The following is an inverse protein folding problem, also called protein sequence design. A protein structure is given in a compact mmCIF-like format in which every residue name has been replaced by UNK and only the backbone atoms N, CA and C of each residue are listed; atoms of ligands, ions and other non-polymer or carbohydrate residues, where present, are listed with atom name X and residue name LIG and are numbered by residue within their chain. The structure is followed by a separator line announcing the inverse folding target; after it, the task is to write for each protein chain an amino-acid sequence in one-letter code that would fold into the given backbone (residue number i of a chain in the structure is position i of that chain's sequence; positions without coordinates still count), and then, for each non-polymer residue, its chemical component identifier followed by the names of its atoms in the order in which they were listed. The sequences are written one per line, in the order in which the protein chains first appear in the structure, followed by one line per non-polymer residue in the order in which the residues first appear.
data_IF_033676453706
#
_entry.id   IF_033676453706
#
_cell.length_a   1.000
_cell.length_b   1.000
_cell.length_c   1.000
_cell.angle_alpha   90.00
_cell.angle_beta   90.00
_cell.angle_gamma   90.00
#
_symmetry.space_group_name_H-M   'P 1'
#
loop_
_entity.id
_entity.type
_entity.pdbx_description
1 polymer ?
#
# COMPACT_ATOMS: atom_id res chain seq x y z
N UNK A 1 -32.31 56.97 -29.34
CA UNK A 1 -30.64 56.74 -28.88
C UNK A 1 -30.20 55.77 -29.62
N UNK A 2 -29.48 55.32 -30.77
CA UNK A 2 -29.36 54.27 -31.52
C UNK A 2 -27.26 54.92 -31.50
N UNK A 3 -26.62 54.04 -31.69
CA UNK A 3 -26.34 53.58 -32.85
C UNK A 3 -26.11 51.96 -32.80
N UNK A 4 -25.98 51.64 -33.99
CA UNK A 4 -25.85 50.28 -34.71
C UNK A 4 -24.31 50.47 -35.46
N UNK A 5 -23.61 49.72 -35.45
CA UNK A 5 -22.29 49.31 -35.88
C UNK A 5 -22.06 47.94 -36.57
N UNK A 6 -22.06 48.00 -37.98
CA UNK A 6 -21.91 46.88 -39.31
C UNK A 6 -20.45 45.96 -38.82
N UNK A 7 -20.65 44.61 -39.07
CA UNK A 7 -19.86 43.75 -40.28
C UNK A 7 -18.62 44.60 -40.36
N UNK A 8 -17.71 43.17 -40.46
CA UNK A 8 -16.15 43.55 -41.71
C UNK A 8 -16.18 41.95 -41.33
N UNK A 9 -16.00 41.24 -42.95
CA UNK A 9 -15.65 40.01 -43.32
C UNK A 9 -14.25 39.76 -43.24
N UNK A 10 -13.60 38.54 -43.06
CA UNK A 10 -12.78 37.89 -43.97
C UNK A 10 -11.67 36.77 -43.63
N UNK A 11 -11.88 35.82 -44.49
CA UNK A 11 -10.14 35.41 -45.31
C UNK A 11 -9.48 34.16 -44.56
N UNK A 12 -9.59 32.58 -44.68
CA UNK A 12 -8.58 31.64 -45.16
C UNK A 12 -7.43 31.98 -44.68
N UNK A 13 -6.82 30.79 -44.03
CA UNK A 13 -5.46 30.66 -44.27
C UNK A 13 -5.38 28.91 -44.08
N UNK A 14 -4.88 28.31 -44.88
CA UNK A 14 -4.45 26.63 -45.39
C UNK A 14 -3.37 26.43 -44.16
N UNK A 15 -3.23 25.27 -44.52
CA UNK A 15 -1.96 24.25 -44.01
C UNK A 15 -0.73 24.40 -42.75
N UNK A 16 -0.61 22.90 -42.38
CA UNK A 16 0.03 22.86 -41.30
C UNK A 16 0.24 21.78 -40.95
N UNK A 17 0.30 20.75 -41.91
CA UNK A 17 0.84 19.37 -41.31
C UNK A 17 2.29 19.52 -40.89
N UNK A 18 2.52 19.03 -39.77
CA UNK A 18 3.77 18.78 -39.74
C UNK A 18 3.68 17.32 -38.24
N UNK A 19 4.26 16.42 -38.81
CA UNK A 19 4.24 15.56 -37.79
C UNK A 19 5.03 15.10 -36.61
N UNK A 20 4.13 14.42 -35.19
CA UNK A 20 4.61 14.06 -34.28
C UNK A 20 5.09 12.83 -34.16
N UNK A 21 5.99 12.22 -34.63
CA UNK A 21 6.41 11.20 -34.10
C UNK A 21 8.21 11.13 -33.73
N UNK A 22 7.77 11.03 -32.06
CA UNK A 22 9.07 10.74 -31.50
C UNK A 22 8.44 10.99 -29.78
N UNK A 23 8.26 9.81 -29.10
CA UNK A 23 7.91 10.18 -27.75
C UNK A 23 8.50 8.27 -27.42
N UNK A 24 8.70 7.39 -28.12
CA UNK A 24 8.46 6.03 -27.79
C UNK A 24 10.47 5.82 -27.00
N UNK A 25 11.19 6.95 -27.30
CA UNK A 25 12.62 6.44 -26.99
C UNK A 25 13.00 6.71 -25.75
N UNK A 26 12.02 7.47 -24.98
CA UNK A 26 12.62 8.15 -23.34
C UNK A 26 12.00 6.69 -22.46
N UNK A 27 11.19 6.00 -22.61
CA UNK A 27 11.18 5.26 -21.86
C UNK A 27 12.05 4.35 -21.95
N UNK A 28 12.46 3.62 -23.14
CA UNK A 28 13.01 2.57 -22.72
C UNK A 28 14.34 2.21 -21.84
N UNK A 29 15.13 3.61 -22.29
CA UNK A 29 16.40 3.85 -21.33
C UNK A 29 16.43 4.22 -19.71
N UNK A 30 15.01 4.52 -19.36
CA UNK A 30 14.86 4.42 -17.95
C UNK A 30 14.69 3.02 -17.00
N UNK A 31 14.02 2.23 -18.31
CA UNK A 31 13.83 1.18 -17.79
C UNK A 31 15.22 -0.17 -17.80
N UNK A 32 16.02 0.49 -18.68
CA UNK A 32 17.51 -0.50 -18.90
C UNK A 32 17.97 -0.46 -17.96
N UNK A 33 18.08 0.87 -17.26
CA UNK A 33 19.01 1.87 -16.36
C UNK A 33 18.35 0.79 -14.86
N UNK A 34 17.12 0.79 -14.92
CA UNK A 34 16.58 0.06 -13.16
C UNK A 34 16.60 -1.44 -13.11
N UNK A 35 16.77 -2.63 -14.42
CA UNK A 35 16.92 -3.80 -14.05
C UNK A 35 18.27 -4.01 -14.27
N UNK A 36 19.54 -2.80 -14.60
CA UNK A 36 20.90 -2.63 -14.56
C UNK A 36 21.14 -2.65 -13.46
N UNK A 37 20.61 -2.11 -12.80
CA UNK A 37 21.01 -1.73 -10.97
C UNK A 37 20.90 -2.91 -10.41
N UNK A 38 19.55 -3.52 -10.70
CA UNK A 38 19.20 -4.12 -9.39
C UNK A 38 20.12 -5.96 -9.83
N UNK A 39 20.14 -6.31 -11.17
CA UNK A 39 21.05 -7.06 -11.34
C UNK A 39 22.55 -6.62 -11.23
N UNK A 40 23.24 -5.38 -11.24
CA UNK A 40 24.52 -5.00 -10.43
C UNK A 40 24.04 -5.42 -8.99
N UNK A 41 23.37 -4.92 -8.07
CA UNK A 41 23.10 -5.64 -6.36
C UNK A 41 23.18 -6.96 -6.97
N UNK A 42 22.52 -7.42 -7.45
CA UNK A 42 22.04 -8.91 -6.92
C UNK A 42 23.54 -9.60 -7.21
N UNK A 43 24.21 -8.96 -8.24
CA UNK A 43 25.69 -9.88 -8.74
C UNK A 43 26.84 -9.09 -7.77
N UNK A 44 26.66 -7.79 -6.84
CA UNK A 44 27.88 -7.66 -6.16
C UNK A 44 27.01 -8.70 -4.81
N UNK A 45 26.02 -8.56 -4.58
CA UNK A 45 26.03 -9.23 -3.10
C UNK A 45 26.02 -10.87 -3.34
N UNK A 46 26.05 -11.49 -4.21
CA UNK A 46 26.67 -12.82 -5.51
C UNK A 46 27.70 -12.54 -4.83
N UNK A 47 28.96 -12.11 -5.13
CA UNK A 47 30.38 -12.07 -5.03
C UNK A 47 30.75 -11.32 -4.17
N UNK A 48 30.40 -10.95 -2.92
CA UNK A 48 30.19 -10.16 -1.93
C UNK A 48 30.60 -11.93 -1.05
N UNK A 49 29.31 -12.40 -1.06
CA UNK A 49 29.50 -13.79 -0.92
C UNK A 49 30.18 -14.93 -0.87
N UNK A 50 30.70 -15.11 -2.20
CA UNK A 50 32.06 -15.99 -2.78
C UNK A 50 32.83 -15.69 -2.03
N UNK A 51 33.15 -14.04 -2.39
CA UNK A 51 34.68 -14.02 -1.78
C UNK A 51 35.28 -13.40 -0.65
N UNK A 52 34.33 -13.80 0.56
CA UNK A 52 34.44 -13.75 1.49
C UNK A 52 34.54 -11.94 2.62
N UNK A 53 34.46 -11.07 1.68
CA UNK A 53 35.01 -9.84 1.34
C UNK A 53 33.99 -8.97 2.66
N UNK A 54 32.76 -9.34 2.85
CA UNK A 54 31.96 -8.38 3.73
C UNK A 54 32.11 -8.24 5.24
N UNK A 55 32.74 -7.19 5.69
CA UNK A 55 32.93 -7.03 6.76
C UNK A 55 30.38 -7.41 7.28
N UNK A 56 30.84 -8.45 8.02
CA UNK A 56 29.47 -8.90 8.78
C UNK A 56 29.01 -7.67 8.55
N UNK A 57 27.63 -7.64 8.23
CA UNK A 57 26.66 -6.64 8.16
C UNK A 57 26.07 -6.87 9.56
N UNK A 58 25.96 -5.74 10.37
CA UNK A 58 25.33 -5.62 11.76
C UNK A 58 23.97 -6.77 11.56
N UNK A 59 23.97 -7.49 12.69
CA UNK A 59 22.43 -7.78 12.82
C UNK A 59 21.38 -6.78 12.58
N UNK A 60 20.10 -7.02 11.88
CA UNK A 60 18.68 -5.93 11.91
C UNK A 60 18.80 -5.62 13.57
N UNK A 61 17.74 -4.77 14.01
CA UNK A 61 17.69 -4.36 14.89
C UNK A 61 16.28 -4.74 15.74
N UNK A 62 16.27 -5.65 16.68
CA UNK A 62 16.00 -6.49 17.30
C UNK A 62 14.47 -5.57 17.67
N UNK A 63 13.54 -5.09 17.09
CA UNK A 63 11.90 -5.31 16.81
C UNK A 63 11.34 -5.76 16.51
N UNK A 64 10.47 -6.32 17.39
CA UNK A 64 9.65 -7.61 17.40
C UNK A 64 8.63 -7.08 16.03
N UNK A 65 8.40 -7.77 15.11
CA UNK A 65 6.99 -7.86 14.42
C UNK A 65 7.32 -6.76 13.18
N UNK A 66 8.74 -6.03 13.20
CA UNK A 66 9.28 -5.18 12.17
C UNK A 66 10.40 -6.16 11.23
N UNK A 67 11.48 -6.12 11.91
CA UNK A 67 12.74 -6.69 11.44
C UNK A 67 12.85 -8.55 11.75
N UNK A 68 13.25 -9.09 10.63
CA UNK A 68 13.20 -10.25 10.81
C UNK A 68 14.86 -10.46 10.89
N UNK A 69 15.57 -11.69 11.69
CA UNK A 69 17.28 -12.20 11.71
C UNK A 69 16.95 -12.45 10.24
N UNK A 70 18.74 -12.32 10.17
CA UNK A 70 18.78 -13.03 8.58
C UNK A 70 18.81 -14.66 8.29
N UNK A 71 18.39 -15.26 9.21
CA UNK A 71 18.37 -16.74 9.40
C UNK A 71 17.02 -17.25 9.17
N UNK A 72 15.80 -16.38 9.11
CA UNK A 72 14.28 -16.56 9.07
C UNK A 72 14.27 -17.09 8.23
N UNK A 73 13.44 -18.54 8.18
CA UNK A 73 12.52 -19.13 7.19
C UNK A 73 11.66 -18.80 6.89
N UNK A 74 10.58 -18.01 7.34
CA UNK A 74 9.33 -17.52 6.95
C UNK A 74 8.84 -16.28 7.31
N UNK A 75 8.09 -15.76 6.89
CA UNK A 75 7.65 -14.14 7.46
C UNK A 75 6.49 -14.76 8.31
N UNK A 76 6.48 -13.71 9.59
CA UNK A 76 5.35 -14.28 10.44
C UNK A 76 3.97 -13.40 9.98
N UNK A 77 2.92 -13.72 9.64
CA UNK A 77 2.02 -12.97 9.60
C UNK A 77 0.70 -12.72 10.53
N UNK A 78 0.89 -11.80 10.55
CA UNK A 78 -0.05 -11.28 12.16
C UNK A 78 -1.53 -10.24 11.69
N UNK A 79 -2.30 -10.58 12.61
CA UNK A 79 -2.82 -9.61 12.75
C UNK A 79 -2.78 -7.86 13.09
N UNK A 80 -3.30 -7.12 12.28
CA UNK A 80 -2.89 -5.18 12.52
C UNK A 80 -3.27 -4.86 13.95
N UNK A 81 -4.39 -5.34 15.14
CA UNK A 81 -4.46 -5.35 16.47
C UNK A 81 -2.97 -5.59 17.04
N UNK A 82 -2.49 -6.66 16.72
CA UNK A 82 -1.14 -7.50 17.38
C UNK A 82 -0.26 -6.33 17.00
N UNK A 83 -0.12 -5.90 15.64
CA UNK A 83 1.24 -5.44 15.39
C UNK A 83 0.92 -3.73 16.28
N UNK A 84 -0.17 -3.45 16.33
CA UNK A 84 -0.29 -2.12 16.75
C UNK A 84 0.04 -2.02 18.11
N UNK A 85 -0.10 -3.35 18.99
CA UNK A 85 0.27 -3.59 20.25
C UNK A 85 1.77 -3.69 20.48
N UNK A 86 2.27 -4.45 19.57
CA UNK A 86 3.55 -4.44 19.39
C UNK A 86 4.26 -3.36 19.33
N UNK A 87 4.18 -2.34 18.45
CA UNK A 87 4.58 -1.29 17.99
C UNK A 87 4.51 -0.25 19.19
N UNK A 88 3.37 0.19 19.45
CA UNK A 88 2.87 0.93 20.59
C UNK A 88 3.37 0.78 22.35
N UNK A 89 3.93 -0.98 22.80
CA UNK A 89 4.49 -0.97 23.81
C UNK A 89 5.56 -0.51 24.29
N UNK A 90 5.75 0.02 24.99
CA UNK A 90 7.22 0.67 25.68
C UNK A 90 8.15 -0.46 25.80
N UNK A 91 7.91 -1.45 26.01
CA UNK A 91 8.77 -3.09 25.68
C UNK A 91 9.86 -2.95 24.87
N UNK A 92 9.57 -2.10 23.36
CA UNK A 92 9.96 -2.09 22.32
C UNK A 92 10.13 -0.57 21.64
N UNK A 93 10.82 -0.04 22.39
CA UNK A 93 10.77 1.89 22.61
C UNK A 93 11.45 1.96 20.49
N UNK A 94 12.36 1.30 20.38
CA UNK A 94 12.60 1.12 18.71
C UNK A 94 11.74 1.58 17.94
N UNK A 95 10.22 1.29 17.71
CA UNK A 95 9.41 1.10 16.76
C UNK A 95 9.29 2.55 16.45
N UNK A 96 9.02 3.58 17.38
CA UNK A 96 9.15 5.44 17.45
C UNK A 96 10.15 6.06 16.79
N UNK A 97 11.06 5.11 16.39
CA UNK A 97 12.33 5.59 15.95
C UNK A 97 12.56 4.91 14.50
N UNK A 98 11.67 3.97 14.12
CA UNK A 98 11.55 3.47 12.80
C UNK A 98 10.48 4.15 11.51
N UNK A 99 11.27 5.17 10.48
CA UNK A 99 10.10 5.80 9.92
C UNK A 99 9.96 5.32 8.38
N UNK A 100 8.72 5.87 7.87
CA UNK A 100 8.32 5.05 7.29
C UNK A 100 8.72 5.86 5.69
N UNK A 101 9.38 5.57 5.06
CA UNK A 101 10.44 6.01 3.90
C UNK A 101 9.15 6.24 2.26
N UNK A 102 8.36 5.12 2.22
CA UNK A 102 7.62 5.52 1.36
C UNK A 102 6.57 4.30 1.18
N UNK A 103 5.21 4.61 1.13
CA UNK A 103 4.12 3.92 0.86
C UNK A 103 4.17 3.49 -0.84
N UNK A 104 3.34 2.22 -0.71
CA UNK A 104 3.08 2.03 -2.49
C UNK A 104 1.77 0.91 -1.98
N UNK A 105 0.84 1.86 -3.03
CA UNK A 105 -0.53 1.30 -3.10
C UNK A 105 -0.10 -0.02 -4.80
N UNK A 106 -0.74 -1.10 -4.28
CA UNK A 106 -0.61 -2.31 -5.25
C UNK A 106 -2.02 -3.25 -5.60
N UNK A 107 -2.25 -3.27 -7.13
CA UNK A 107 -3.47 -4.51 -7.43
C UNK A 107 -2.54 -5.24 -7.81
N UNK A 108 -3.19 -6.33 -7.24
CA UNK A 108 -2.58 -7.94 -8.18
C UNK A 108 -3.35 -7.53 -9.42
N UNK A 109 -2.66 -8.94 -10.22
CA UNK A 109 -3.10 -8.72 -11.59
C UNK A 109 -4.19 -10.57 -11.77
N UNK A 110 -4.27 -10.97 -10.60
CA UNK A 110 -4.72 -12.46 -10.17
C UNK A 110 -6.34 -11.77 -10.23
N UNK A 111 -7.10 -12.89 -10.61
CA UNK A 111 -8.58 -12.97 -11.23
C UNK A 111 -9.00 -11.57 -9.55
N UNK A 112 -8.62 -12.16 -8.40
CA UNK A 112 -9.57 -11.93 -7.21
C UNK A 112 -8.92 -10.03 -7.25
N UNK A 113 -7.62 -9.75 -8.30
CA UNK A 113 -7.59 -8.30 -8.10
C UNK A 113 -7.51 -7.57 -6.86
N UNK A 114 -6.74 -8.62 -5.98
CA UNK A 114 -6.59 -8.08 -4.74
C UNK A 114 -5.57 -6.67 -4.69
N UNK A 115 -5.92 -5.88 -3.45
CA UNK A 115 -5.61 -4.43 -3.01
C UNK A 115 -4.60 -4.77 -1.89
N UNK A 116 -3.47 -4.06 -2.05
CA UNK A 116 -2.68 -4.34 -0.36
C UNK A 116 -1.68 -2.58 -0.85
N UNK A 117 -0.90 -2.58 0.76
CA UNK A 117 -0.16 -1.64 0.64
C UNK A 117 1.41 -2.12 1.29
N UNK A 118 1.57 -1.75 0.70
CA UNK A 118 3.40 -1.90 0.75
C UNK A 118 4.43 -0.56 1.78
N UNK A 119 4.81 -0.62 3.08
CA UNK A 119 5.70 0.48 3.33
C UNK A 119 7.13 -0.22 3.18
N UNK A 120 7.99 1.02 3.21
CA UNK A 120 9.55 0.43 3.07
C UNK A 120 9.91 1.31 4.59
N UNK A 121 9.90 0.98 5.32
CA UNK A 121 10.84 1.31 6.78
C UNK A 121 12.00 1.60 7.25
N UNK A 122 12.70 2.64 7.51
CA UNK A 122 13.90 2.62 8.01
C UNK A 122 14.58 2.51 9.18
N UNK A 123 15.17 1.32 9.42
CA UNK A 123 15.76 1.45 11.16
C UNK A 123 16.19 2.72 11.45
N UNK A 124 16.62 3.04 12.61
CA UNK A 124 17.12 4.11 13.07
C UNK A 124 19.03 3.85 12.91
N UNK A 125 19.30 2.49 12.85
CA UNK A 125 21.06 1.97 12.66
C UNK A 125 21.19 3.02 11.34
N UNK A 126 19.88 3.13 10.09
CA UNK A 126 20.27 3.32 9.12
C UNK A 126 20.51 2.80 8.24
N UNK A 127 21.36 1.22 7.94
CA UNK A 127 21.49 0.44 6.97
C UNK A 127 19.87 -0.07 6.59
N UNK A 128 19.20 -0.54 8.40
CA UNK A 128 18.38 -1.71 7.80
C UNK A 128 17.14 -0.96 7.85
N UNK A 129 16.14 -1.65 6.49
CA UNK A 129 15.09 -1.75 6.19
C UNK A 129 14.23 -2.36 6.00
N UNK A 130 12.70 -2.49 6.25
CA UNK A 130 11.64 -3.72 6.76
C UNK A 130 11.24 -3.43 5.42
N UNK A 131 10.56 -3.95 4.76
CA UNK A 131 9.17 -4.31 4.47
C UNK A 131 8.13 -4.82 4.59
N UNK A 132 7.11 -3.92 4.63
CA UNK A 132 5.61 -4.00 5.17
C UNK A 132 4.52 -4.46 4.79
N UNK A 133 4.13 -5.76 4.22
CA UNK A 133 3.14 -5.64 3.50
C UNK A 133 1.44 -5.81 3.93
N UNK A 134 0.38 -5.08 3.56
CA UNK A 134 -0.56 -5.16 4.48
C UNK A 134 -1.74 -4.87 3.72
N UNK A 135 -2.38 -6.43 3.81
CA UNK A 135 -4.03 -6.55 3.32
C UNK A 135 -5.38 -6.64 4.11
N UNK A 136 -6.59 -6.92 3.00
CA UNK A 136 -7.94 -7.08 3.70
C UNK A 136 -7.84 -8.67 2.91
N UNK A 137 -8.50 -9.50 3.79
CA UNK A 137 -8.81 -10.64 3.23
C UNK A 137 -9.76 -11.34 3.87
N UNK A 138 -10.29 -12.74 4.05
CA UNK A 138 -11.02 -13.17 4.48
C UNK A 138 -11.55 -14.78 4.24
N UNK A 139 -11.22 -15.30 5.54
CA UNK A 139 -11.34 -16.49 5.75
C UNK A 139 -12.38 -17.58 5.15
N UNK A 140 -12.33 -17.66 3.89
CA UNK A 140 -13.26 -18.71 2.61
C UNK A 140 -12.66 -19.68 2.84
N UNK A 141 -13.49 -20.87 3.70
CA UNK A 141 -13.45 -22.21 3.50
C UNK A 141 -12.93 -23.22 2.29
N UNK A 142 -11.72 -23.48 2.39
CA UNK A 142 -11.34 -24.11 0.52
C UNK A 142 -12.86 -25.16 -0.12
N UNK A 143 -13.59 -24.96 0.42
CA UNK A 143 -15.34 -26.14 0.09
C UNK A 143 -15.66 -24.43 -1.05
N UNK A 144 -15.68 -23.25 -0.52
CA UNK A 144 -16.47 -22.23 -1.32
C UNK A 144 -15.90 -21.93 -2.73
N UNK A 145 -14.12 -21.74 -2.39
CA UNK A 145 -13.55 -21.51 -3.43
C UNK A 145 -13.72 -22.05 -4.80
N UNK A 146 -14.08 -23.38 -4.15
CA UNK A 146 -14.28 -24.36 -6.05
C UNK A 146 -16.30 -24.20 -5.97
N UNK A 147 -17.11 -23.51 -5.45
CA UNK A 147 -18.46 -23.55 -5.80
C UNK A 147 -18.85 -21.96 -6.47
N UNK A 148 -17.92 -21.54 -6.48
CA UNK A 148 -18.22 -20.09 -7.00
C UNK A 148 -18.61 -20.41 -8.65
N UNK A 149 -18.74 -21.17 -9.09
CA UNK A 149 -19.08 -21.36 -10.54
C UNK A 149 -20.20 -22.35 -10.46
N UNK A 150 -20.97 -22.36 -9.52
CA UNK A 150 -22.64 -23.65 -9.45
C UNK A 150 -23.54 -22.26 -9.07
N UNK A 151 -23.37 -20.93 -8.87
CA UNK A 151 -25.12 -20.33 -8.63
C UNK A 151 -25.34 -19.69 -9.20
N UNK A 152 -25.39 -20.09 -10.75
CA UNK A 152 -26.27 -19.61 -11.89
C UNK A 152 -27.39 -20.25 -12.32
N UNK A 153 -28.23 -21.57 -11.33
CA UNK A 153 -29.14 -22.43 -11.57
C UNK A 153 -29.85 -22.26 -10.62
N UNK A 154 -30.54 -21.86 -9.86
CA UNK A 154 -31.72 -22.33 -9.39
C UNK A 154 -32.67 -21.03 -9.15
N UNK A 155 -33.94 -20.64 -9.22
CA UNK A 155 -34.80 -19.47 -9.54
C UNK A 155 -35.77 -19.86 -8.27
N UNK A 156 -35.31 -20.18 -7.04
CA UNK A 156 -35.92 -19.64 -6.10
C UNK A 156 -35.36 -18.15 -5.49
N UNK A 157 -36.32 -16.58 -5.35
CA UNK A 157 -36.39 -15.59 -5.20
C UNK A 157 -36.12 -15.75 -3.34
N UNK A 158 -34.64 -15.95 -2.82
CA UNK A 158 -34.80 -15.52 -1.56
C UNK A 158 -33.82 -14.37 -1.46
N UNK A 159 -34.17 -13.26 -1.26
CA UNK A 159 -33.63 -11.89 -1.04
C UNK A 159 -32.04 -12.31 -0.62
N UNK A 160 -30.82 -11.43 -1.64
CA UNK A 160 -29.69 -11.68 -0.95
C UNK A 160 -29.08 -11.19 0.50
N UNK A 161 -29.27 -12.08 1.40
CA UNK A 161 -29.01 -11.60 2.52
C UNK A 161 -27.47 -11.27 1.97
N UNK A 162 -26.79 -10.16 2.52
CA UNK A 162 -25.77 -9.84 2.16
C UNK A 162 -24.69 -10.75 2.56
N UNK A 163 -24.31 -11.63 2.25
CA UNK A 163 -22.36 -12.38 2.80
C UNK A 163 -22.08 -11.70 3.21
N UNK A 164 -22.13 -11.41 4.88
CA UNK A 164 -20.85 -10.80 5.54
C UNK A 164 -20.11 -11.71 6.24
N UNK A 165 -18.91 -11.86 6.49
CA UNK A 165 -17.64 -12.51 7.36
C UNK A 165 -17.21 -11.46 7.88
N UNK A 166 -16.14 -12.17 9.20
CA UNK A 166 -15.62 -11.39 9.33
C UNK A 166 -14.29 -10.94 8.42
N UNK A 167 -13.89 -9.78 8.60
CA UNK A 167 -12.84 -9.17 7.58
C UNK A 167 -11.47 -9.87 8.60
N UNK A 168 -10.40 -10.10 7.69
CA UNK A 168 -8.98 -10.23 8.20
C UNK A 168 -7.90 -9.45 7.31
N UNK A 169 -7.41 -8.59 8.38
CA UNK A 169 -6.33 -7.91 7.71
C UNK A 169 -4.80 -7.97 9.00
N UNK A 170 -4.20 -8.34 7.51
CA UNK A 170 -3.27 -9.30 7.51
C UNK A 170 -1.92 -8.31 8.02
N UNK A 171 -0.83 -8.11 8.24
CA UNK A 171 0.17 -7.90 8.27
C UNK A 171 1.56 -8.88 8.25
N UNK A 172 2.51 -8.40 7.22
CA UNK A 172 3.95 -9.65 7.01
C UNK A 172 4.95 -8.24 6.79
N UNK A 173 5.94 -8.76 8.22
CA UNK A 173 7.00 -7.66 8.01
C UNK A 173 8.32 -8.29 7.80
N UNK A 174 9.33 -8.24 7.01
CA UNK A 174 10.69 -8.54 6.85
C UNK A 174 12.29 -7.42 6.67
N UNK A 175 12.78 -7.75 7.06
CA UNK A 175 14.41 -7.25 6.61
C UNK A 175 14.56 -6.89 5.09
N UNK A 176 14.61 -6.44 4.53
CA UNK A 176 14.76 -6.01 3.31
C UNK A 176 16.51 -6.66 2.88
N UNK A 177 16.66 -7.62 1.87
CA UNK A 177 17.77 -7.78 1.61
C UNK A 177 18.04 -9.14 2.19
N UNK A 178 17.36 -9.50 3.14
CA UNK A 178 17.15 -11.32 3.56
C UNK A 178 16.60 -11.71 1.80
N UNK A 179 16.16 -13.09 2.10
CA UNK A 179 15.63 -14.22 1.11
C UNK A 179 13.99 -13.99 1.33
N UNK A 180 13.58 -13.64 2.78
CA UNK A 180 12.06 -13.35 2.71
C UNK A 180 11.88 -11.88 2.28
N UNK A 181 12.76 -11.15 2.62
CA UNK A 181 12.73 -9.27 2.08
C UNK A 181 12.46 -9.30 0.53
N UNK A 182 13.31 -9.88 0.25
CA UNK A 182 13.77 -9.87 -1.46
C UNK A 182 12.12 -11.23 -1.90
N UNK A 183 11.85 -12.14 -1.13
CA UNK A 183 10.40 -12.33 -1.78
C UNK A 183 9.29 -11.68 -1.55
N UNK A 184 9.15 -10.70 0.01
CA UNK A 184 8.05 -9.99 0.34
C UNK A 184 8.18 -8.67 -1.33
N UNK A 185 9.45 -8.20 -1.40
CA UNK A 185 9.39 -7.38 -2.63
C UNK A 185 8.85 -7.98 -3.79
N UNK A 186 9.63 -8.79 -4.38
CA UNK A 186 9.44 -9.60 -5.69
C UNK A 186 8.16 -9.83 -6.24
N UNK A 187 7.18 -9.64 -5.79
CA UNK A 187 5.75 -9.85 -6.16
C UNK A 187 5.35 -9.77 -7.46
N UNK A 188 5.43 -11.28 -7.55
CA UNK A 188 5.34 -11.87 -9.34
C UNK A 188 4.22 -11.27 -10.06
N UNK A 189 2.99 -10.88 -9.70
CA UNK A 189 2.15 -10.32 -10.48
C UNK A 189 1.13 -9.74 -10.18
N UNK A 190 1.75 -8.19 -9.87
CA UNK A 190 1.18 -6.96 -9.57
C UNK A 190 1.25 -5.76 -9.81
N UNK A 191 0.77 -4.95 -10.34
CA UNK A 191 0.32 -3.25 -10.63
C UNK A 191 0.80 -2.08 -9.57
N UNK A 192 1.43 -1.68 -9.46
CA UNK A 192 1.53 -0.37 -8.69
C UNK A 192 0.89 0.85 -9.31
N UNK A 193 -0.26 0.87 -8.52
CA UNK A 193 -1.43 2.19 -8.46
C UNK A 193 -0.67 3.08 -8.38
N UNK A 194 -0.10 3.55 -7.10
CA UNK A 194 0.10 4.67 -6.80
C UNK A 194 1.68 4.67 -6.07
N UNK A 195 2.00 5.52 -5.31
CA UNK A 195 3.18 5.81 -4.23
C UNK A 195 2.90 7.13 -3.31
N UNK A 196 3.35 6.97 -2.89
CA UNK A 196 2.99 7.84 -1.27
C UNK A 196 4.60 8.71 -1.00
N UNK A 197 5.05 9.44 -1.08
CA UNK A 197 5.85 10.52 -0.48
C UNK A 197 6.22 11.26 0.79
N UNK A 198 6.68 11.62 1.85
CA UNK A 198 6.54 12.31 3.20
C UNK A 198 7.74 13.21 2.94
N UNK A 199 7.24 14.72 2.43
CA UNK A 199 8.46 15.59 2.51
C UNK A 199 8.79 15.96 3.98
N UNK A 200 7.76 16.65 4.82
CA UNK A 200 7.84 17.27 6.15
C UNK A 200 7.98 16.60 7.42
N UNK A 201 7.00 15.10 7.31
CA UNK A 201 6.85 14.48 8.33
C UNK A 201 6.48 13.00 8.26
N UNK A 202 7.63 12.33 7.90
CA UNK A 202 7.63 10.95 7.49
C UNK A 202 6.48 10.34 8.80
N UNK A 203 5.73 9.19 8.91
CA UNK A 203 5.45 8.40 10.27
C UNK A 203 6.17 7.92 10.84
N UNK A 204 6.05 7.75 12.04
CA UNK A 204 7.05 6.25 12.66
C UNK A 204 6.17 4.88 12.82
N UNK A 205 6.75 3.71 12.93
CA UNK A 205 6.26 2.39 12.75
C UNK A 205 4.67 2.43 13.61
N UNK A 206 5.01 2.83 14.52
CA UNK A 206 3.76 2.68 15.37
C UNK A 206 2.48 3.50 14.71
N UNK A 207 3.07 4.77 14.30
CA UNK A 207 1.83 5.29 13.61
C UNK A 207 0.70 4.51 12.39
N UNK A 208 1.51 4.12 11.68
CA UNK A 208 0.79 3.24 10.76
C UNK A 208 0.05 2.00 10.97
N UNK A 209 0.63 1.41 12.31
CA UNK A 209 -0.13 0.51 13.27
C UNK A 209 -1.25 0.85 13.77
N UNK A 210 -1.01 1.80 14.65
CA UNK A 210 -2.40 2.35 15.29
C UNK A 210 -3.42 2.94 13.73
N UNK A 211 -3.19 3.47 12.65
CA UNK A 211 -4.28 3.40 11.72
C UNK A 211 -4.77 2.26 11.90
N UNK A 212 -3.91 1.41 10.53
CA UNK A 212 -4.53 0.28 10.08
C UNK A 212 -5.23 -0.56 11.06
N UNK A 213 -4.98 -0.39 12.77
CA UNK A 213 -6.21 -0.94 13.74
C UNK A 213 -7.55 -0.30 13.77
N UNK A 214 -7.08 1.01 13.83
CA UNK A 214 -8.39 2.06 13.57
C UNK A 214 -8.98 1.65 12.39
N UNK A 215 -8.61 1.29 11.48
CA UNK A 215 -9.01 0.88 10.12
C UNK A 215 -9.88 -0.41 10.51
N UNK A 216 -8.90 -1.44 10.77
CA UNK A 216 -9.87 -2.48 10.66
C UNK A 216 -11.06 -2.87 11.84
N UNK A 217 -11.46 -1.93 13.05
CA UNK A 217 -12.30 -1.48 13.82
C UNK A 217 -13.60 -0.93 13.57
N UNK A 218 -12.84 0.00 12.51
CA UNK A 218 -14.45 0.84 11.44
C UNK A 218 -14.94 -0.03 10.76
N UNK A 219 -14.40 -1.18 10.31
CA UNK A 219 -15.54 -2.10 9.22
C UNK A 219 -14.75 -3.34 9.48
N UNK A 220 -15.14 -4.05 10.61
CA UNK A 220 -14.53 -5.51 11.01
C UNK A 220 -15.60 -6.39 10.15
N UNK A 221 -16.74 -6.01 9.58
CA UNK A 221 -17.31 -7.21 8.98
C UNK A 221 -16.67 -6.65 7.02
N UNK A 222 -16.37 -8.21 6.22
CA UNK A 222 -16.27 -8.24 5.03
C UNK A 222 -17.41 -8.81 4.01
N UNK A 223 -17.79 -7.95 3.35
CA UNK A 223 -18.66 -7.82 2.19
C UNK A 223 -18.35 -8.06 0.89
N UNK A 224 -18.76 -9.27 0.57
CA UNK A 224 -18.16 -10.59 -0.27
C UNK A 224 -18.27 -9.78 -1.99
N UNK A 225 -19.26 -8.87 -1.68
CA UNK A 225 -19.72 -8.15 -3.10
C UNK A 225 -19.26 -6.54 -3.42
N UNK A 226 -18.79 -6.09 -2.14
CA UNK A 226 -17.68 -4.98 -2.40
C UNK A 226 -16.42 -4.47 -2.43
N UNK A 227 -15.55 -5.67 -2.63
CA UNK A 227 -14.20 -5.26 -3.16
C UNK A 227 -13.53 -4.52 -1.65
N UNK A 228 -13.45 -5.39 -0.47
CA UNK A 228 -13.28 -4.50 0.33
C UNK A 228 -11.70 -4.51 0.88
N UNK A 229 -10.72 -5.26 -0.23
CA UNK A 229 -9.47 -5.21 -0.03
C UNK A 229 -9.09 -3.87 -0.65
N UNK A 230 -9.92 -3.42 -1.73
CA UNK A 230 -9.55 -1.85 -2.05
C UNK A 230 -10.16 -0.80 -1.32
N UNK A 231 -11.06 -1.26 -0.50
CA UNK A 231 -11.46 0.31 0.33
C UNK A 231 -10.42 0.34 1.24
N UNK A 232 -10.45 -0.93 1.66
CA UNK A 232 -9.35 -0.96 3.53
C UNK A 232 -7.97 -0.45 2.47
N UNK A 233 -7.30 -0.83 1.25
CA UNK A 233 -5.87 -0.34 1.25
C UNK A 233 -6.05 1.21 0.65
N UNK A 234 -7.20 1.88 0.20
CA UNK A 234 -7.18 2.88 -0.55
C UNK A 234 -7.80 3.65 0.77
N UNK A 235 -8.04 3.09 1.60
CA UNK A 235 -8.41 4.29 2.70
C UNK A 235 -7.31 4.34 3.72
N UNK A 236 -6.87 3.75 3.99
CA UNK A 236 -5.59 3.68 4.70
C UNK A 236 -4.41 4.32 3.67
N UNK A 237 -4.44 4.36 2.67
CA UNK A 237 -3.46 5.50 1.60
C UNK A 237 -3.83 6.92 1.72
N UNK A 238 -4.94 7.07 1.64
CA UNK A 238 -5.52 8.32 1.94
C UNK A 238 -5.97 8.56 3.08
N UNK A 239 -5.90 7.96 3.93
CA UNK A 239 -6.05 8.73 5.38
C UNK A 239 -4.01 9.12 5.92
N UNK A 240 -3.24 8.21 5.31
CA UNK A 240 -1.83 8.41 5.91
C UNK A 240 -1.11 10.11 4.87
N UNK A 241 -2.01 9.75 3.56
CA UNK A 241 -1.56 10.90 2.62
C UNK A 241 -2.29 12.11 3.37
N UNK A 242 -3.45 12.23 4.14
CA UNK A 242 -4.15 13.40 4.70
C UNK A 242 -3.52 13.71 6.40
N UNK A 243 -3.01 12.38 6.60
CA UNK A 243 -2.44 12.65 8.18
C UNK A 243 -1.31 13.06 8.18
N UNK A 244 -0.12 13.02 7.62
CA UNK A 244 1.30 13.45 7.36
C UNK A 244 1.78 14.26 6.33
N UNK A 245 0.45 14.56 5.26
CA UNK A 245 1.05 15.95 4.25
C UNK A 245 1.63 15.05 3.02
N UNK A 246 1.17 13.67 2.98
CA UNK A 246 1.80 12.79 1.49
C UNK A 246 1.40 13.18 0.43
N UNK A 247 2.67 13.26 -0.49
CA UNK A 247 2.50 13.82 -1.39
C UNK A 247 1.99 11.74 -2.48
N UNK A 248 0.96 11.83 -2.90
CA UNK A 248 0.63 10.92 -4.05
C UNK A 248 1.35 11.12 -5.37
N UNK A 249 2.26 10.26 -5.98
CA UNK A 249 2.46 10.31 -7.28
C UNK A 249 1.92 8.82 -7.99
N UNK A 250 0.79 9.60 -8.79
CA UNK A 250 0.01 8.57 -9.31
C UNK A 250 0.83 7.63 -10.41
N UNK A 251 1.03 6.67 -10.44
CA UNK A 251 1.04 5.93 -12.02
C UNK A 251 0.56 5.95 -13.27
N UNK A 252 0.42 6.80 -14.53
CA UNK A 252 0.25 6.66 -15.51
C UNK A 252 -1.09 5.62 -15.87
N UNK A 253 -2.20 6.06 -16.00
CA UNK A 253 -2.88 4.70 -16.66
C UNK A 253 -4.03 4.68 -15.41
N UNK A 254 -3.70 4.43 -14.45
CA UNK A 254 -4.73 4.04 -13.13
C UNK A 254 -5.74 5.49 -12.66
N UNK A 255 -5.86 6.17 -13.50
CA UNK A 255 -7.56 7.29 -13.12
C UNK A 255 -8.47 6.73 -12.73
N UNK A 256 -9.23 4.92 -12.60
CA UNK A 256 -9.86 4.35 -12.20
C UNK A 256 -9.96 4.64 -10.74
N UNK A 257 -10.21 5.72 -10.29
CA UNK A 257 -10.45 5.45 -8.73
C UNK A 257 -11.56 4.37 -8.23
N UNK A 258 -11.07 3.21 -7.83
CA UNK A 258 -12.08 1.80 -8.36
C UNK A 258 -13.26 1.65 -8.58
N UNK A 259 -14.18 2.08 -9.73
CA UNK A 259 -15.57 1.79 -9.67
C UNK A 259 -15.43 -0.31 -9.29
N UNK A 260 -15.87 -0.42 -8.50
CA UNK A 260 -17.01 -1.70 -8.16
C UNK A 260 -17.83 -2.24 -8.20
N UNK A 261 -18.28 -2.77 -9.39
CA UNK A 261 -19.78 -2.88 -10.14
C UNK A 261 -20.89 -1.29 -9.91
N UNK A 262 -20.12 -0.54 -10.63
CA UNK A 262 -20.90 1.08 -10.38
C UNK A 262 -21.28 1.81 -9.22
N UNK A 263 -20.52 1.13 -8.17
CA UNK A 263 -21.24 1.58 -6.65
C UNK A 263 -20.15 2.30 -6.65
N UNK A 264 -20.42 3.52 -5.70
CA UNK A 264 -19.18 4.11 -5.63
C UNK A 264 -19.32 4.74 -3.98
N UNK A 265 -18.22 3.77 -3.16
CA UNK A 265 -18.16 3.49 -2.06
C UNK A 265 -17.91 5.22 -1.44
N UNK A 266 -18.34 5.79 -0.62
CA UNK A 266 -18.09 6.53 0.11
C UNK A 266 -16.87 6.85 0.92
N UNK A 267 -15.81 7.22 0.10
CA UNK A 267 -14.45 7.38 0.42
C UNK A 267 -13.92 8.45 1.64
N UNK A 268 -14.44 9.38 1.23
CA UNK A 268 -13.81 10.68 1.72
C UNK A 268 -14.75 11.01 3.09
N UNK A 269 -15.84 10.37 3.46
CA UNK A 269 -16.33 10.46 4.01
C UNK A 269 -15.49 9.38 5.76
N UNK A 270 -15.40 8.31 5.15
CA UNK A 270 -14.96 7.14 5.55
C UNK A 270 -13.20 7.62 6.12
N UNK A 271 -12.45 8.40 5.09
CA UNK A 271 -11.41 8.82 5.60
C UNK A 271 -11.57 9.45 6.27
N UNK A 272 -12.72 10.46 6.44
CA UNK A 272 -12.29 11.60 7.48
C UNK A 272 -12.77 11.06 8.38
N UNK A 273 -13.48 10.23 8.99
CA UNK A 273 -14.07 9.12 10.49
C UNK A 273 -12.83 8.47 10.78
N UNK A 274 -12.18 7.65 9.77
CA UNK A 274 -10.98 7.25 10.26
C UNK A 274 -9.78 8.21 10.81
N UNK A 275 -9.65 8.84 10.20
CA UNK A 275 -8.39 9.89 10.59
C UNK A 275 -9.12 10.90 11.97
N UNK A 276 -10.17 10.80 12.35
CA UNK A 276 -10.78 11.49 13.71
C UNK A 276 -10.54 10.08 14.58
N UNK A 277 -10.66 9.05 14.70
CA UNK A 277 -10.71 8.04 15.03
C UNK A 277 -9.15 7.44 15.32
N UNK A 278 -8.34 7.85 14.50
CA UNK A 278 -7.10 7.93 14.77
C UNK A 278 -6.05 8.70 15.88
N UNK A 279 -6.53 9.99 15.50
CA UNK A 279 -5.90 11.07 16.34
C UNK A 279 -6.90 11.13 18.31
N UNK A 280 -7.92 10.62 17.76
CA UNK A 280 -8.19 10.19 19.59
C UNK A 280 -7.36 9.41 20.17
N UNK A 281 -7.71 8.37 19.25
CA UNK A 281 -6.54 6.87 19.79
C UNK A 281 -5.06 7.27 20.26
N UNK A 282 -4.30 8.29 19.47
CA UNK A 282 -3.15 8.93 19.80
C UNK A 282 -3.07 9.22 20.98
N UNK A 283 -3.95 10.30 20.88
CA UNK A 283 -4.04 11.23 21.94
C UNK A 283 -4.49 10.25 23.60
N UNK A 284 -5.09 9.49 23.88
CA UNK A 284 -5.01 8.23 24.08
C UNK A 284 -3.98 7.33 24.84
N UNK A 285 -3.48 6.61 23.92
CA UNK A 285 -1.99 6.41 24.20
C UNK A 285 -0.64 7.44 24.41
N UNK A 286 -0.85 8.70 24.26
CA UNK A 286 0.11 10.03 24.67
C UNK A 286 0.04 9.80 26.24
N UNK A 287 -1.07 9.92 26.79
CA UNK A 287 -1.86 9.97 27.75
C UNK A 287 -1.97 8.77 28.87
N UNK A 288 -1.23 7.60 28.54
CA UNK A 288 -1.23 6.26 28.65
C UNK A 288 0.41 6.42 29.24
N UNK A 289 1.19 6.72 28.22
CA UNK A 289 2.56 6.99 28.43
C UNK A 289 3.11 7.97 29.35
N UNK A 290 2.38 8.69 29.65
CA UNK A 290 2.77 10.13 30.48
C UNK A 290 2.64 9.56 32.09
N UNK A 291 1.69 8.50 32.38
CA UNK A 291 1.43 8.54 33.72
C UNK A 291 2.26 7.35 34.34
N UNK A 292 2.73 6.65 33.56
CA UNK A 292 4.32 5.80 33.57
C UNK A 292 5.54 6.62 34.28
#
# INVERSE_FOLDING_TARGET
MQPTHDSVLSTHRARGETGQLSSNWYKADNLRGAMSMQKANFLWRFLRRIFGMNPSLPDPPTIYNLFTTLDAYRPEVQRTFRWEISMTKNDFPGSSRCFVQKVTYHKSRSLDRHEFLRFEIGAPDGPHRAVVIVGRTVDVPSLAKSSSIALTSCGCCTSPESLTQPAIDEITAATMGTPIGDELVRDHNCDLVSSLTFLNRAPSADEPSTLLAVISEYREKYHLQHSQCYWYARTAFKALMKLFEGSEDPRDGHRDGGKIHGSTLSLREDVHAVCCLYKERREKLSRSRAQI
#
